data_IF_629508773024
#
_entry.id   IF_629508773024
#
_cell.length_a   1.000
_cell.length_b   1.000
_cell.length_c   1.000
_cell.angle_alpha   90.00
_cell.angle_beta   90.00
_cell.angle_gamma   90.00
#
_symmetry.space_group_name_H-M   'P 1'
#
loop_
_entity.id
_entity.type
_entity.pdbx_description
1 polymer ?
#
# COMPACT_ATOMS: atom_id res chain seq x y z
N UNK A 1 -66.96 -50.18 -23.69
CA UNK A 1 -66.58 -49.75 -22.16
C UNK A 1 -65.24 -49.23 -22.46
N UNK A 2 -64.57 -47.53 -22.98
CA UNK A 2 -63.37 -47.57 -23.27
C UNK A 2 -63.31 -46.49 -22.27
N UNK A 3 -61.70 -46.92 -21.77
CA UNK A 3 -61.52 -46.23 -20.48
C UNK A 3 -60.61 -44.89 -21.17
N UNK A 4 -60.42 -43.91 -21.01
CA UNK A 4 -59.77 -42.95 -21.53
C UNK A 4 -58.38 -42.58 -20.54
N UNK A 5 -57.17 -42.51 -20.73
CA UNK A 5 -56.20 -42.16 -20.11
C UNK A 5 -55.57 -41.03 -19.83
N UNK A 6 -56.25 -39.96 -19.12
CA UNK A 6 -55.48 -38.69 -19.23
C UNK A 6 -54.16 -38.54 -18.70
N UNK A 7 -53.34 -38.08 -19.48
CA UNK A 7 -51.76 -38.17 -19.09
C UNK A 7 -51.90 -36.38 -19.21
N UNK A 8 -51.82 -36.44 -17.43
CA UNK A 8 -51.11 -34.85 -17.60
C UNK A 8 -49.44 -34.87 -17.64
N UNK A 9 -49.09 -34.01 -18.23
CA UNK A 9 -47.49 -33.59 -18.07
C UNK A 9 -47.67 -32.68 -17.37
N UNK A 10 -46.66 -32.51 -16.22
CA UNK A 10 -45.69 -31.69 -15.19
C UNK A 10 -44.80 -31.25 -15.62
N UNK A 11 -45.16 -29.60 -16.30
CA UNK A 11 -43.27 -28.86 -16.93
C UNK A 11 -43.02 -28.89 -15.53
N UNK A 12 -42.12 -29.18 -14.96
CA UNK A 12 -40.88 -28.47 -14.59
C UNK A 12 -40.21 -27.39 -14.97
N UNK A 13 -40.94 -26.28 -14.88
CA UNK A 13 -39.97 -25.12 -14.79
C UNK A 13 -38.54 -24.95 -14.10
N UNK A 14 -37.64 -25.13 -14.55
CA UNK A 14 -36.21 -25.03 -13.56
C UNK A 14 -36.14 -23.04 -13.68
N UNK A 15 -36.27 -22.76 -12.72
CA UNK A 15 -35.61 -21.17 -12.11
C UNK A 15 -34.18 -21.42 -11.97
N UNK A 16 -33.54 -20.97 -13.34
CA UNK A 16 -32.38 -20.53 -12.95
C UNK A 16 -32.05 -19.57 -11.90
N UNK A 17 -31.60 -19.67 -10.72
CA UNK A 17 -31.02 -18.30 -10.24
C UNK A 17 -30.10 -17.87 -10.81
N UNK A 18 -29.70 -16.87 -11.30
CA UNK A 18 -28.46 -15.96 -11.87
C UNK A 18 -27.64 -15.66 -10.80
N UNK A 19 -26.71 -16.07 -10.03
CA UNK A 19 -26.02 -15.77 -8.67
C UNK A 19 -25.25 -14.36 -9.63
N UNK A 20 -25.43 -13.44 -9.14
CA UNK A 20 -25.05 -12.21 -9.37
C UNK A 20 -23.64 -12.28 -8.95
N UNK A 21 -22.51 -12.55 -9.70
CA UNK A 21 -21.03 -12.59 -9.75
C UNK A 21 -20.58 -11.12 -9.16
N UNK A 22 -20.50 -10.89 -7.96
CA UNK A 22 -19.55 -9.90 -7.54
C UNK A 22 -18.51 -9.47 -8.07
N UNK A 23 -18.68 -8.63 -9.06
CA UNK A 23 -17.87 -7.73 -9.73
C UNK A 23 -16.71 -7.41 -8.39
N UNK A 24 -15.54 -7.63 -8.13
CA UNK A 24 -14.33 -6.59 -7.00
C UNK A 24 -14.74 -5.34 -7.81
N UNK A 25 -15.41 -4.93 -6.91
CA UNK A 25 -15.39 -3.12 -7.59
C UNK A 25 -13.99 -2.43 -6.77
N UNK A 26 -12.79 -2.34 -7.99
CA UNK A 26 -12.12 -1.91 -7.27
C UNK A 26 -12.35 -0.69 -6.49
N UNK A 27 -12.04 -0.61 -5.04
CA UNK A 27 -12.41 0.41 -4.03
C UNK A 27 -11.82 1.83 -4.97
N UNK A 28 -12.56 2.52 -5.45
CA UNK A 28 -12.06 4.01 -6.24
C UNK A 28 -12.05 4.89 -4.70
N UNK A 29 -12.00 4.63 -3.91
CA UNK A 29 -11.97 5.08 -2.91
C UNK A 29 -10.61 5.86 -2.51
N UNK A 30 -10.30 7.05 -2.17
CA UNK A 30 -8.61 7.09 -1.69
C UNK A 30 -7.74 6.38 -0.75
N UNK A 31 -6.79 6.00 -0.56
CA UNK A 31 -6.04 5.50 1.00
C UNK A 31 -6.89 5.94 1.97
N UNK A 32 -6.86 4.54 2.98
CA UNK A 32 -7.25 5.02 3.81
C UNK A 32 -6.37 5.26 5.11
N UNK A 33 -7.11 6.73 5.80
CA UNK A 33 -6.32 7.16 6.42
C UNK A 33 -5.73 8.47 5.95
N UNK A 34 -5.05 9.76 6.46
CA UNK A 34 -4.58 11.33 5.98
C UNK A 34 -2.90 10.89 6.19
N UNK A 35 -1.92 11.18 5.15
CA UNK A 35 -1.02 11.58 5.07
C UNK A 35 -0.39 12.52 5.97
N UNK A 36 0.66 12.39 6.75
CA UNK A 36 1.36 13.55 7.21
C UNK A 36 1.87 14.82 6.26
N UNK A 37 1.94 15.65 6.88
CA UNK A 37 2.36 16.99 5.55
C UNK A 37 3.79 17.33 5.46
N UNK A 38 4.52 16.07 6.34
CA UNK A 38 5.57 16.80 6.11
C UNK A 38 6.30 15.42 5.63
N UNK A 39 5.35 14.21 4.83
CA UNK A 39 5.52 13.06 3.94
C UNK A 39 5.56 13.45 2.54
N UNK A 40 4.25 14.49 2.50
CA UNK A 40 4.37 14.66 1.08
C UNK A 40 4.84 15.53 -0.10
N UNK A 41 5.69 15.75 -1.32
CA UNK A 41 6.09 16.09 -1.66
C UNK A 41 7.05 15.39 -2.22
N UNK A 42 8.49 16.46 -2.75
CA UNK A 42 9.44 15.80 -3.04
C UNK A 42 10.44 16.08 -2.49
N UNK A 43 11.32 14.88 -2.22
CA UNK A 43 12.66 14.60 -1.54
C UNK A 43 13.80 14.06 -2.13
N UNK A 44 14.94 13.75 -1.30
CA UNK A 44 16.22 13.31 -2.01
C UNK A 44 16.45 12.48 -0.74
N UNK A 45 16.82 11.40 -0.56
CA UNK A 45 17.69 10.34 0.45
C UNK A 45 18.84 10.54 0.59
N UNK A 46 19.53 10.21 1.84
CA UNK A 46 21.11 10.36 1.93
C UNK A 46 21.98 9.06 1.09
N UNK A 47 21.24 8.93 0.03
CA UNK A 47 22.03 7.79 -1.05
C UNK A 47 21.92 8.64 -2.56
N UNK A 48 21.34 10.04 -2.25
CA UNK A 48 21.43 10.84 -3.45
C UNK A 48 19.82 10.22 -4.80
N UNK A 49 18.78 9.30 -3.81
CA UNK A 49 18.00 8.82 -4.68
C UNK A 49 16.71 9.81 -4.47
N UNK A 50 16.31 10.26 -5.54
CA UNK A 50 14.36 11.00 -5.89
C UNK A 50 13.41 10.27 -5.58
N UNK A 51 12.38 11.42 -4.85
CA UNK A 51 11.06 10.62 -4.54
C UNK A 51 10.13 11.72 -4.44
N UNK A 52 8.91 11.12 -5.25
CA UNK A 52 7.95 11.96 -5.29
C UNK A 52 7.01 11.49 -4.00
N UNK A 53 6.43 11.58 -3.21
CA UNK A 53 5.20 11.16 -2.68
C UNK A 53 4.04 12.08 -2.21
N UNK A 54 3.37 11.25 -2.81
CA UNK A 54 1.68 12.22 -2.78
C UNK A 54 0.81 11.20 -2.13
N UNK A 55 -0.46 11.52 -1.31
CA UNK A 55 -1.55 10.72 -0.81
C UNK A 55 -1.55 9.43 -1.51
N UNK A 56 -1.31 8.91 -2.59
CA UNK A 56 -1.71 7.94 -3.23
C UNK A 56 -0.70 6.76 -3.58
N UNK A 57 0.62 7.92 -3.81
CA UNK A 57 1.52 7.50 -4.84
C UNK A 57 3.42 7.19 -4.05
N UNK A 58 4.22 6.25 -3.45
CA UNK A 58 5.31 6.94 -3.30
C UNK A 58 6.14 6.76 -4.53
N UNK A 59 6.60 7.42 -5.20
CA UNK A 59 7.65 7.09 -6.07
C UNK A 59 9.08 6.90 -6.09
N UNK A 60 9.81 6.22 -5.84
CA UNK A 60 11.52 6.44 -5.87
C UNK A 60 11.90 6.33 -7.22
N UNK A 61 12.56 7.58 -7.81
CA UNK A 61 12.89 7.17 -9.03
C UNK A 61 14.40 6.32 -9.14
N UNK A 62 14.15 5.45 -10.74
CA UNK A 62 13.52 6.28 -11.93
C UNK A 62 12.77 5.19 -11.62
N UNK A 63 12.08 3.75 -11.39
CA UNK A 63 11.53 2.96 -11.66
C UNK A 63 10.44 2.56 -10.62
N UNK A 64 10.67 2.81 -9.20
CA UNK A 64 10.28 1.72 -8.12
C UNK A 64 8.81 2.75 -7.71
N UNK A 65 7.52 1.79 -7.48
CA UNK A 65 6.52 2.95 -7.29
C UNK A 65 5.72 1.73 -6.05
N UNK A 66 5.03 2.45 -5.01
CA UNK A 66 4.44 2.18 -4.16
C UNK A 66 2.94 2.77 -4.31
N UNK A 67 1.49 2.18 -4.62
CA UNK A 67 0.44 2.59 -4.50
C UNK A 67 0.10 1.94 -2.63
N UNK A 68 -0.07 3.36 -2.39
CA UNK A 68 -0.49 3.67 -1.10
C UNK A 68 -1.66 3.04 -0.97
N UNK A 69 -2.37 2.56 0.08
CA UNK A 69 -3.74 2.02 0.68
C UNK A 69 -4.12 2.43 1.53
N UNK A 70 -3.03 2.56 2.73
CA UNK A 70 -3.48 2.76 3.99
C UNK A 70 -2.49 3.75 4.77
N UNK A 71 -2.61 4.67 5.59
CA UNK A 71 -1.55 5.84 6.07
C UNK A 71 -2.34 5.51 7.70
N UNK A 72 -1.02 5.11 8.83
CA UNK A 72 -1.47 4.67 9.93
C UNK A 72 -0.19 6.09 10.64
N UNK A 73 -0.95 6.97 10.60
CA UNK A 73 -0.06 8.67 10.77
C UNK A 73 0.36 8.37 12.48
N UNK A 74 -0.63 8.19 13.30
CA UNK A 74 -0.42 8.48 14.73
C UNK A 74 1.16 6.53 14.85
N UNK A 75 0.56 6.07 14.55
CA UNK A 75 1.70 4.61 14.64
C UNK A 75 2.92 4.67 13.79
N UNK A 76 2.74 5.75 12.64
CA UNK A 76 4.34 6.33 11.50
C UNK A 76 4.46 5.12 11.08
N UNK A 77 3.66 4.50 10.39
CA UNK A 77 3.64 3.80 9.10
C UNK A 77 2.69 3.71 7.99
N UNK A 78 2.96 3.29 6.94
CA UNK A 78 1.67 3.14 5.50
C UNK A 78 2.09 1.67 5.04
N UNK A 79 1.02 1.19 4.21
CA UNK A 79 0.94 0.18 3.58
C UNK A 79 0.49 0.01 2.43
N UNK A 80 1.45 -0.45 1.12
CA UNK A 80 1.79 0.12 -0.01
C UNK A 80 1.22 -1.13 -1.07
N UNK A 81 0.81 -0.97 -2.15
CA UNK A 81 0.84 -2.59 -3.22
C UNK A 81 1.99 -2.00 -4.35
N UNK A 82 3.28 -2.72 -4.60
CA UNK A 82 4.04 -2.39 -5.08
C UNK A 82 3.90 -2.26 -6.92
N UNK A 83 3.93 -1.28 -7.27
CA UNK A 83 3.57 -2.00 -8.94
C UNK A 83 4.13 -2.93 -9.65
N UNK A 84 3.52 -3.16 -10.78
CA UNK A 84 3.45 -4.54 -11.18
C UNK A 84 4.89 -4.20 -12.19
N UNK A 85 4.82 -3.35 -12.01
CA UNK A 85 6.31 -3.23 -13.16
C UNK A 85 7.49 -3.03 -12.39
N UNK A 86 7.51 -2.99 -10.94
CA UNK A 86 8.28 -2.53 -9.94
C UNK A 86 9.40 -3.76 -10.31
N UNK A 87 10.83 -3.53 -10.38
CA UNK A 87 11.87 -4.39 -10.46
C UNK A 87 11.98 -5.53 -9.24
N UNK A 88 11.63 -6.59 -9.69
CA UNK A 88 11.83 -7.59 -8.62
C UNK A 88 10.76 -7.69 -8.10
N UNK A 89 9.77 -7.19 -7.39
CA UNK A 89 8.73 -7.31 -6.11
C UNK A 89 7.80 -6.74 -6.63
N UNK A 90 7.43 -6.63 -7.68
CA UNK A 90 6.24 -6.49 -8.92
C UNK A 90 4.82 -6.97 -8.07
N UNK A 91 3.80 -5.98 -7.44
CA UNK A 91 2.58 -6.85 -6.71
C UNK A 91 2.39 -7.31 -5.61
N UNK A 92 3.65 -7.46 -5.01
CA UNK A 92 3.83 -7.75 -3.40
C UNK A 92 3.46 -6.43 -2.81
N UNK A 93 4.04 -6.78 -1.52
CA UNK A 93 3.07 -5.50 -0.63
C UNK A 93 4.39 -4.85 0.21
N UNK A 94 4.35 -3.60 0.68
CA UNK A 94 5.36 -3.37 1.40
C UNK A 94 4.63 -2.77 2.88
N UNK A 95 5.71 -2.49 3.29
CA UNK A 95 5.18 -1.86 4.92
C UNK A 95 6.26 -0.66 5.09
N UNK A 96 6.28 0.77 4.73
CA UNK A 96 7.34 2.00 5.31
C UNK A 96 6.74 2.32 6.31
N UNK A 97 8.02 1.98 7.63
CA UNK A 97 7.80 3.18 9.09
C UNK A 97 8.76 4.23 8.76
N UNK A 98 8.60 5.32 9.56
CA UNK A 98 9.54 6.35 9.18
C UNK A 98 9.20 6.99 10.80
N UNK A 99 10.54 8.23 10.85
CA UNK A 99 10.48 8.49 12.14
C UNK A 99 10.63 10.30 11.79
N UNK A 100 10.27 11.10 12.64
CA UNK A 100 10.72 12.53 12.07
C UNK A 100 12.56 12.74 12.75
N UNK A 101 13.07 13.49 12.17
CA UNK A 101 14.66 13.67 12.42
C UNK A 101 14.40 15.73 13.53
N UNK A 102 14.39 15.65 14.68
CA UNK A 102 14.38 17.09 15.07
C UNK A 102 16.16 17.55 15.06
N UNK A 103 16.46 18.90 14.61
CA UNK A 103 17.52 19.54 14.85
C UNK A 103 18.82 18.50 14.25
N UNK A 104 18.16 17.94 12.58
CA UNK A 104 19.13 17.16 11.74
C UNK A 104 19.04 17.79 10.28
N UNK A 105 18.75 18.83 10.27
CA UNK A 105 18.96 19.68 8.88
C UNK A 105 20.04 19.54 8.13
N UNK A 106 20.23 18.89 6.49
CA UNK A 106 18.44 19.66 5.84
C UNK A 106 17.46 18.37 6.10
N UNK A 107 17.67 16.64 6.68
CA UNK A 107 17.32 16.04 7.20
C UNK A 107 16.18 15.85 7.72
N UNK A 108 14.56 16.41 7.37
CA UNK A 108 13.38 16.11 8.56
C UNK A 108 13.28 15.42 9.31
N UNK A 109 13.33 14.24 8.28
CA UNK A 109 12.76 12.86 8.30
C UNK A 109 13.95 11.44 8.11
N UNK A 110 12.98 10.66 8.05
CA UNK A 110 13.64 9.18 7.42
C UNK A 110 12.74 8.14 7.60
N UNK A 111 12.83 7.30 6.53
CA UNK A 111 11.95 6.18 6.65
C UNK A 111 13.01 4.55 6.33
N UNK A 112 11.74 3.77 6.37
CA UNK A 112 12.74 2.15 6.80
C UNK A 112 11.57 1.63 5.82
N UNK A 113 11.71 0.69 5.04
CA UNK A 113 10.84 -0.32 4.41
C UNK A 113 11.05 -2.10 5.20
N UNK A 114 10.44 -1.70 6.13
CA UNK A 114 9.94 -3.01 7.15
C UNK A 114 9.62 -3.99 6.76
N UNK A 115 8.82 -4.31 5.46
CA UNK A 115 8.65 -5.11 4.47
C UNK A 115 8.26 -4.56 3.36
N UNK A 116 9.41 -5.23 2.13
CA UNK A 116 8.78 -4.68 1.32
C UNK A 116 8.69 -5.80 -0.23
N UNK A 117 8.49 -7.05 0.70
CA UNK A 117 8.11 -8.17 -0.33
C UNK A 117 7.47 -9.26 0.28
N UNK A 118 5.93 -8.75 1.10
CA UNK A 118 5.07 -9.33 1.77
C UNK A 118 4.43 -10.12 0.69
N UNK A 119 3.90 -10.94 0.42
CA UNK A 119 2.60 -11.82 -0.04
C UNK A 119 1.20 -11.00 -0.38
N UNK A 120 0.76 -10.63 0.81
CA UNK A 120 -0.18 -9.86 1.18
C UNK A 120 -0.24 -8.89 2.27
N UNK A 121 -1.14 -7.90 2.21
CA UNK A 121 -1.61 -6.87 2.61
C UNK A 121 -1.54 -6.69 4.28
N UNK A 122 -2.15 -8.24 4.74
CA UNK A 122 -2.25 -8.41 5.85
C UNK A 122 -0.82 -9.01 6.47
N UNK A 123 0.10 -9.84 5.49
CA UNK A 123 1.17 -10.17 6.19
C UNK A 123 2.32 -8.53 6.24
N UNK A 124 1.82 -7.02 5.51
CA UNK A 124 2.74 -6.16 5.34
C UNK A 124 2.43 -5.49 6.55
N UNK A 125 1.11 -5.59 7.32
CA UNK A 125 0.69 -4.62 7.95
C UNK A 125 1.42 -5.79 9.35
N UNK A 126 1.63 -7.00 9.72
CA UNK A 126 2.31 -7.96 10.88
C UNK A 126 3.34 -7.80 10.40
N UNK A 127 3.71 -7.11 9.61
CA UNK A 127 5.50 -7.11 9.72
C UNK A 127 5.99 -6.51 10.94
N UNK A 128 7.32 -6.61 11.45
CA UNK A 128 8.17 -6.38 12.48
C UNK A 128 8.06 -5.30 12.30
N UNK A 129 8.33 -3.93 13.32
CA UNK A 129 7.67 -2.81 13.49
C UNK A 129 9.30 -2.11 13.29
N UNK A 130 9.71 -1.20 12.66
CA UNK A 130 10.95 -0.82 12.95
C UNK A 130 11.29 0.13 13.96
N UNK A 131 12.09 -0.21 14.74
CA UNK A 131 12.80 0.01 16.04
C UNK A 131 12.92 1.76 15.83
N UNK A 132 12.48 2.41 15.73
CA UNK A 132 12.33 4.03 15.54
C UNK A 132 13.32 4.60 16.50
N UNK A 133 13.82 4.00 17.89
CA UNK A 133 14.39 5.06 18.66
C UNK A 133 16.07 4.35 18.32
N UNK A 134 16.17 3.61 17.95
CA UNK A 134 17.55 3.21 16.95
C UNK A 134 17.77 3.45 15.20
N UNK A 135 18.06 5.10 15.13
CA UNK A 135 17.82 5.33 13.71
C UNK A 135 18.99 4.59 12.60
N UNK A 136 19.76 4.55 13.34
CA UNK A 136 21.33 3.47 13.09
C UNK A 136 21.13 2.05 13.15
N UNK A 137 20.36 1.76 13.50
CA UNK A 137 20.20 0.04 13.19
C UNK A 137 18.42 -0.49 13.23
N UNK A 138 17.62 0.56 13.60
CA UNK A 138 16.24 -0.15 13.59
C UNK A 138 15.89 -0.47 12.49
N UNK A 139 16.21 -0.34 11.15
CA UNK A 139 15.83 -0.98 9.93
C UNK A 139 16.29 -1.99 9.93
N UNK A 140 15.54 -3.05 10.19
CA UNK A 140 15.90 -4.90 9.80
C UNK A 140 18.04 -4.78 9.93
N UNK A 141 18.34 -3.76 11.23
CA UNK A 141 19.70 -4.01 11.32
C UNK A 141 20.03 -2.70 10.32
N UNK A 142 19.82 -2.28 9.50
CA UNK A 142 20.94 -0.82 8.83
C UNK A 142 19.70 0.44 9.45
N UNK A 143 20.35 1.30 8.77
CA UNK A 143 20.05 2.84 9.03
C UNK A 143 18.48 2.98 8.44
N UNK A 144 18.03 3.74 9.15
CA UNK A 144 16.71 4.06 8.05
C UNK A 144 17.21 5.66 6.97
N UNK A 145 16.77 5.43 5.94
CA UNK A 145 17.05 6.72 5.23
C UNK A 145 16.69 7.93 4.92
N UNK A 146 17.56 8.65 5.23
CA UNK A 146 17.38 10.15 5.89
C UNK A 146 16.85 11.28 4.51
N UNK A 147 15.47 11.76 4.70
CA UNK A 147 15.15 12.71 3.92
C UNK A 147 15.05 13.89 4.00
N UNK A 148 15.93 14.73 2.67
CA UNK A 148 15.98 15.95 2.57
C UNK A 148 14.95 16.47 1.36
N UNK A 149 13.81 17.60 1.84
CA UNK A 149 13.09 17.57 0.97
C UNK A 149 13.76 18.71 0.03
N UNK A 150 13.76 18.34 -1.58
CA UNK A 150 14.09 19.05 -2.85
C UNK A 150 12.98 19.38 -3.34
N UNK A 151 13.57 21.10 -3.77
CA UNK A 151 12.54 21.75 -4.59
C UNK A 151 11.46 23.34 -3.53
N UNK A 152 11.61 24.16 -3.47
CA UNK A 152 10.73 25.57 -3.29
C UNK A 152 9.32 25.35 -3.70
N UNK A 153 8.68 23.92 -2.43
CA UNK A 153 7.04 23.62 -2.55
C UNK A 153 6.65 23.83 -0.83
N UNK A 154 6.81 25.01 -0.29
CA UNK A 154 6.21 24.83 0.94
C UNK A 154 4.75 25.89 0.79
N UNK A 155 4.37 25.67 1.64
CA UNK A 155 2.66 25.42 1.59
C UNK A 155 2.22 27.47 1.08
#
# INVERSE_FOLDING_TARGET
MTRIVAIVWIVFALAACAIPRAGSLASQNGPEGTPPPLLVGTFEDDYDIEYAISERLWHQYPDTRYHIVQWHATEQYLIAQNDAANPGDGGLWTRIDWIVLPEMEPYTWAFCLSAYAAPSQAEAEQADVAERDRPRTGCNGYPFSRMRRTGAGGP
#
